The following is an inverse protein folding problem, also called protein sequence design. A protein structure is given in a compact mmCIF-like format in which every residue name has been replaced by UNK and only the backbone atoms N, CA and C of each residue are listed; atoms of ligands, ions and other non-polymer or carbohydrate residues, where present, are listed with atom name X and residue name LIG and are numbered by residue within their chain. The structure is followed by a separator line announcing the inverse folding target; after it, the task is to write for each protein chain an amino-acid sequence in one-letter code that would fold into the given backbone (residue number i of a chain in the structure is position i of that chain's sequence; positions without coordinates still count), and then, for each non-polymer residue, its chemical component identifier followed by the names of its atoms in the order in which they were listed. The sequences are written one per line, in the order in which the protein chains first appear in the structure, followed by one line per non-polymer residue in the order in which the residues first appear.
data_IF_288120475319
#
_entry.id   IF_288120475319
#
_cell.length_a   1.000
_cell.length_b   1.000
_cell.length_c   1.000
_cell.angle_alpha   90.00
_cell.angle_beta   90.00
_cell.angle_gamma   90.00
#
_symmetry.space_group_name_H-M   'P 1'
#
loop_
_entity.id
_entity.type
_entity.pdbx_description
1 polymer ?
#
# COMPACT_ATOMS: atom_id res chain seq x y z
N UNK A 1 -46.41 -5.02 -5.41
CA UNK A 1 -45.33 -4.54 -4.85
C UNK A 1 -43.89 -5.82 -4.72
N UNK A 2 -43.17 -5.03 -5.88
CA UNK A 2 -42.07 -6.23 -5.63
C UNK A 2 -40.48 -5.55 -4.46
N UNK A 3 -40.46 -6.56 -3.87
CA UNK A 3 -39.71 -6.42 -2.61
C UNK A 3 -38.42 -6.75 -3.26
N UNK A 4 -37.10 -5.98 -3.93
CA UNK A 4 -35.99 -6.35 -4.10
C UNK A 4 -35.31 -6.47 -3.28
N UNK A 5 -34.93 -7.93 -2.82
CA UNK A 5 -34.29 -8.27 -1.56
C UNK A 5 -32.87 -8.72 -2.07
N UNK A 6 -32.16 -7.37 -2.18
CA UNK A 6 -30.57 -7.48 -2.54
C UNK A 6 -30.07 -8.16 -1.75
N UNK A 7 -29.67 -9.03 -1.59
CA UNK A 7 -28.83 -9.79 -0.48
C UNK A 7 -27.27 -9.26 -0.68
N UNK A 8 -26.55 -9.11 0.54
CA UNK A 8 -25.51 -8.37 0.40
C UNK A 8 -24.62 -9.60 0.12
N UNK A 9 -24.07 -10.04 -0.95
CA UNK A 9 -23.54 -10.74 -1.71
C UNK A 9 -21.83 -10.95 -1.94
N UNK A 10 -21.44 -9.20 -1.33
CA UNK A 10 -20.12 -8.58 -1.27
C UNK A 10 -19.76 -8.50 0.07
N UNK A 11 -20.83 -8.38 1.40
CA UNK A 11 -19.81 -8.15 2.62
C UNK A 11 -19.29 -9.26 3.41
N UNK A 12 -19.72 -10.40 2.48
CA UNK A 12 -19.09 -11.68 3.47
C UNK A 12 -18.28 -12.35 2.86
N UNK A 13 -17.66 -11.94 1.68
CA UNK A 13 -16.26 -12.27 0.88
C UNK A 13 -15.42 -11.02 1.28
N UNK A 14 -15.25 -9.68 1.51
CA UNK A 14 -14.78 -8.44 2.15
C UNK A 14 -14.20 -8.95 3.53
N UNK A 15 -14.81 -9.46 4.32
CA UNK A 15 -14.82 -10.21 5.80
C UNK A 15 -13.79 -11.56 6.05
N UNK A 16 -13.86 -12.03 4.81
CA UNK A 16 -12.99 -13.12 5.08
C UNK A 16 -11.49 -13.00 4.48
N UNK A 17 -11.68 -11.87 3.59
CA UNK A 17 -10.34 -11.45 2.94
C UNK A 17 -9.52 -10.56 3.81
N UNK A 18 -10.74 -9.85 4.82
CA UNK A 18 -10.00 -9.55 6.30
C UNK A 18 -9.44 -10.19 7.06
N UNK A 19 -9.87 -10.88 7.08
CA UNK A 19 -9.38 -12.67 7.72
C UNK A 19 -8.30 -13.16 7.47
N UNK A 20 -8.00 -13.29 6.04
CA UNK A 20 -6.60 -13.82 5.63
C UNK A 20 -5.47 -13.13 5.40
N UNK A 21 -6.16 -11.27 5.40
CA UNK A 21 -5.17 -10.23 5.19
C UNK A 21 -4.27 -10.30 6.95
N UNK A 22 -5.19 -10.44 7.76
CA UNK A 22 -4.72 -10.58 9.14
C UNK A 22 -3.79 -11.75 9.77
N UNK A 23 -4.11 -12.99 9.12
CA UNK A 23 -3.80 -14.64 9.50
C UNK A 23 -2.17 -14.51 9.38
N UNK A 24 -1.34 -14.72 10.19
CA UNK A 24 -0.08 -14.78 10.40
C UNK A 24 0.46 -15.83 9.66
N UNK A 25 -0.48 -17.16 9.25
CA UNK A 25 -0.14 -18.22 9.16
C UNK A 25 0.18 -18.14 7.22
N UNK A 26 -0.14 -16.87 6.22
CA UNK A 26 -0.56 -16.76 4.88
C UNK A 26 0.27 -16.17 4.98
N UNK A 27 1.46 -16.33 3.91
CA UNK A 27 2.11 -15.75 2.90
C UNK A 27 1.99 -13.85 2.48
N UNK A 28 2.99 -13.69 2.86
CA UNK A 28 2.92 -12.09 2.16
C UNK A 28 2.05 -11.70 0.93
N UNK A 29 2.51 -12.94 -0.06
CA UNK A 29 2.14 -12.18 -1.15
C UNK A 29 0.40 -12.83 -1.28
N UNK A 30 -0.32 -13.45 -0.40
CA UNK A 30 -1.29 -14.02 -0.68
C UNK A 30 -1.77 -12.96 0.42
N UNK A 31 -1.48 -12.11 1.25
CA UNK A 31 -1.91 -11.40 2.14
C UNK A 31 -2.22 -9.97 1.39
N UNK A 32 -1.08 -9.60 0.40
CA UNK A 32 -1.16 -8.74 -0.34
C UNK A 32 -2.57 -8.48 -1.45
N UNK A 33 -2.99 -9.95 -1.70
CA UNK A 33 -3.60 -10.25 -2.97
C UNK A 33 -5.04 -9.68 -2.10
N UNK A 34 -5.07 -10.39 -0.74
CA UNK A 34 -6.68 -9.78 -0.32
C UNK A 34 -6.67 -8.21 0.03
N UNK A 35 -5.46 -7.79 0.10
CA UNK A 35 -5.05 -6.23 0.58
C UNK A 35 -5.94 -5.41 -0.13
N UNK A 36 -5.67 -5.66 -1.44
CA UNK A 36 -6.02 -5.56 -2.58
C UNK A 36 -7.60 -5.88 -3.14
N UNK A 37 -7.82 -7.19 -2.91
CA UNK A 37 -9.09 -7.60 -3.18
C UNK A 37 -9.99 -6.30 -2.13
N UNK A 38 -9.59 -5.97 -0.64
CA UNK A 38 -10.68 -5.23 0.14
C UNK A 38 -10.38 -4.08 -0.74
N UNK A 39 -9.60 -3.20 -0.92
CA UNK A 39 -9.06 -1.79 -1.60
C UNK A 39 -10.32 -2.05 -3.09
N UNK A 40 -10.43 -3.12 -3.65
CA UNK A 40 -11.46 -3.08 -5.03
C UNK A 40 -12.33 -3.34 -4.69
N UNK A 41 -13.28 -3.48 -3.70
CA UNK A 41 -14.80 -3.89 -3.07
C UNK A 41 -15.14 -3.31 -1.92
N UNK A 42 -14.69 -2.08 -1.72
CA UNK A 42 -15.06 -1.80 -0.14
C UNK A 42 -15.25 -0.25 -0.73
N UNK A 43 -16.49 0.24 0.45
CA UNK A 43 -15.87 1.74 0.01
C UNK A 43 -14.92 2.79 0.66
N UNK A 44 -14.86 3.78 0.47
CA UNK A 44 -13.67 4.36 0.96
C UNK A 44 -13.61 4.65 2.47
N UNK A 45 -14.57 5.07 2.96
CA UNK A 45 -14.79 5.07 4.13
C UNK A 45 -14.62 3.38 4.84
N UNK A 46 -14.82 2.14 4.63
CA UNK A 46 -14.41 1.12 5.04
C UNK A 46 -12.84 0.94 4.55
N UNK A 47 -12.14 1.24 3.99
CA UNK A 47 -10.76 1.55 3.46
C UNK A 47 -10.20 1.83 4.20
N UNK A 48 -10.58 3.31 4.87
CA UNK A 48 -9.69 3.87 5.81
C UNK A 48 -10.11 3.57 7.28
N UNK A 49 -10.80 2.75 7.69
CA UNK A 49 -11.22 2.64 8.70
C UNK A 49 -10.39 1.12 9.09
N UNK A 50 -10.45 0.70 7.94
CA UNK A 50 -9.51 -0.76 8.12
C UNK A 50 -7.97 -0.77 8.38
N UNK A 51 -7.60 0.70 7.19
CA UNK A 51 -5.89 1.24 7.35
C UNK A 51 -5.62 1.94 8.66
N UNK A 52 -6.74 2.42 9.60
CA UNK A 52 -6.49 3.50 10.40
C UNK A 52 -6.07 2.07 11.64
N UNK A 53 -7.17 0.84 11.76
CA UNK A 53 -6.84 -0.02 12.77
C UNK A 53 -5.77 -1.20 12.26
N UNK A 54 -5.35 -0.90 11.26
CA UNK A 54 -4.24 -2.62 10.96
C UNK A 54 -3.01 -2.05 10.37
N UNK A 55 -2.77 -0.45 10.54
CA UNK A 55 -1.80 -0.14 10.13
C UNK A 55 -0.20 -0.46 9.90
N UNK A 56 -0.19 -0.50 11.44
CA UNK A 56 1.20 -1.52 11.52
C UNK A 56 1.07 -3.36 10.58
N UNK A 57 0.38 -3.82 10.71
CA UNK A 57 -0.09 -4.87 10.12
C UNK A 57 0.22 -4.46 8.55
N UNK A 58 -0.91 -4.22 8.02
CA UNK A 58 -0.69 -3.84 6.49
C UNK A 58 0.36 -2.92 5.87
N UNK A 59 1.38 -2.21 6.62
CA UNK A 59 2.87 -1.44 6.45
C UNK A 59 3.41 -2.80 5.80
N UNK A 60 3.70 -3.49 7.08
CA UNK A 60 4.38 -4.96 7.03
C UNK A 60 4.21 -5.51 5.68
N UNK A 61 2.95 -5.95 5.38
CA UNK A 61 2.55 -6.89 4.23
C UNK A 61 3.12 -5.93 3.10
N UNK A 62 2.66 -4.31 2.77
CA UNK A 62 3.20 -3.65 1.59
C UNK A 62 5.35 -3.66 1.74
N UNK A 63 5.83 -3.57 2.41
CA UNK A 63 6.91 -3.54 2.95
C UNK A 63 7.85 -4.76 2.40
N UNK A 64 7.22 -6.02 2.83
CA UNK A 64 8.06 -6.99 2.68
C UNK A 64 7.61 -7.69 1.03
N UNK A 65 6.48 -7.10 0.45
CA UNK A 65 6.52 -8.03 -0.38
C UNK A 65 7.09 -6.61 -1.20
N UNK A 66 7.65 -5.08 -1.43
CA UNK A 66 8.24 -4.58 -1.70
C UNK A 66 9.71 -5.01 -2.19
N UNK A 67 10.47 -5.05 -0.70
CA UNK A 67 11.46 -5.98 -0.97
C UNK A 67 11.34 -7.04 -1.43
N UNK A 68 10.56 -8.00 -1.51
CA UNK A 68 10.42 -9.27 -2.37
C UNK A 68 10.69 -9.08 -4.01
N UNK A 69 10.18 -7.91 -4.53
CA UNK A 69 9.37 -6.98 -6.35
C UNK A 69 11.13 -6.82 -6.18
N UNK A 70 11.74 -5.97 -5.36
CA UNK A 70 12.84 -5.60 -5.84
C UNK A 70 13.88 -6.68 -5.95
N UNK A 71 14.06 -7.82 -5.61
CA UNK A 71 15.01 -8.83 -5.41
C UNK A 71 14.41 -9.57 -6.75
N UNK A 72 12.94 -10.11 -7.28
CA UNK A 72 12.62 -10.81 -8.05
C UNK A 72 13.21 -9.48 -9.36
N UNK A 73 13.06 -8.49 -9.28
CA UNK A 73 13.31 -7.74 -10.66
C UNK A 73 14.90 -7.39 -11.02
N UNK A 74 15.52 -7.57 -9.67
CA UNK A 74 17.14 -7.82 -9.56
C UNK A 74 17.45 -9.05 -10.54
N UNK A 75 17.03 -10.11 -9.96
CA UNK A 75 17.34 -12.08 -10.37
C UNK A 75 16.62 -11.84 -11.41
N UNK A 76 15.09 -11.89 -11.92
CA UNK A 76 14.86 -12.51 -13.15
C UNK A 76 14.84 -11.14 -14.24
N UNK A 77 14.57 -9.68 -13.70
CA UNK A 77 14.58 -8.78 -14.63
C UNK A 77 13.02 -8.14 -14.90
N UNK A 78 12.69 -7.25 -15.60
CA UNK A 78 11.37 -6.78 -16.02
C UNK A 78 10.31 -7.55 -16.80
N UNK A 79 10.41 -8.40 -16.25
CA UNK A 79 9.31 -9.07 -17.46
C UNK A 79 7.90 -8.40 -17.08
N UNK A 80 6.88 -8.84 -17.88
CA UNK A 80 5.12 -8.66 -17.55
C UNK A 80 4.96 -9.02 -16.42
N UNK A 81 5.09 -10.06 -15.74
CA UNK A 81 3.96 -10.15 -14.22
C UNK A 81 5.23 -9.67 -13.33
N UNK A 82 6.67 -9.74 -13.39
CA UNK A 82 7.04 -8.71 -12.57
C UNK A 82 6.64 -7.19 -12.30
N UNK A 83 6.68 -6.72 -13.26
CA UNK A 83 5.66 -5.10 -13.67
C UNK A 83 4.40 -5.31 -13.16
N UNK A 84 3.51 -5.74 -13.16
CA UNK A 84 2.27 -6.00 -13.06
C UNK A 84 2.09 -6.74 -10.99
N UNK A 85 3.14 -7.06 -10.77
CA UNK A 85 3.48 -7.58 -9.13
C UNK A 85 3.53 -6.26 -8.65
N UNK A 86 4.79 -5.29 -9.01
CA UNK A 86 5.41 -3.93 -8.68
C UNK A 86 4.02 -3.35 -8.28
N UNK A 87 3.53 -2.81 -9.98
CA UNK A 87 2.32 -2.16 -9.99
C UNK A 87 1.24 -1.87 -9.07
N UNK A 88 0.92 -3.98 -8.46
CA UNK A 88 -0.08 -3.68 -7.52
C UNK A 88 0.18 -3.52 -5.66
N UNK A 89 1.82 -3.52 -5.92
CA UNK A 89 2.33 -3.31 -4.52
C UNK A 89 2.15 -1.39 -4.60
N UNK A 90 2.47 -0.87 -5.35
CA UNK A 90 2.68 0.52 -5.62
C UNK A 90 1.18 1.26 -5.56
N UNK A 91 -0.05 0.76 -5.74
CA UNK A 91 -1.36 0.76 -5.59
C UNK A 91 -1.52 0.84 -3.68
N UNK A 92 -0.61 -0.11 -3.06
CA UNK A 92 -1.06 -0.19 -1.87
C UNK A 92 -0.26 0.83 -1.44
N UNK A 93 1.14 1.46 -1.62
CA UNK A 93 1.96 2.18 -1.33
C UNK A 93 0.93 3.73 -1.16
N UNK A 94 0.27 3.99 -2.43
CA UNK A 94 -0.36 4.71 -2.21
C UNK A 94 -1.71 4.65 -1.45
N UNK A 95 -2.10 3.61 -1.32
CA UNK A 95 -3.23 4.19 -0.52
C UNK A 95 -2.83 3.83 1.57
N UNK A 96 -1.47 3.90 1.47
CA UNK A 96 -1.04 3.83 3.00
C UNK A 96 -0.89 5.34 3.11
N UNK A 97 -0.15 5.70 1.68
CA UNK A 97 0.02 7.97 2.10
C UNK A 97 -1.01 8.48 2.13
N UNK A 98 -2.44 7.46 1.19
CA UNK A 98 -3.45 8.98 1.65
C UNK A 98 -4.35 8.52 2.60
N UNK A 99 -4.49 7.54 3.31
CA UNK A 99 -5.26 6.56 4.40
C UNK A 99 -4.79 6.90 5.59
N UNK A 100 -3.07 7.37 5.99
CA UNK A 100 -2.86 7.25 6.67
C UNK A 100 -1.80 8.82 6.94
N UNK A 101 -2.53 10.08 6.75
CA UNK A 101 -1.51 10.82 6.63
C UNK A 101 -1.41 11.64 7.88
N UNK A 102 -2.08 11.30 9.23
CA UNK A 102 -2.05 11.52 11.12
C UNK A 102 -0.80 10.98 11.10
N UNK A 103 -0.68 9.67 10.89
CA UNK A 103 0.32 9.01 11.48
C UNK A 103 1.35 9.79 10.84
N UNK A 104 1.35 9.51 9.57
CA UNK A 104 3.11 10.41 8.55
C UNK A 104 3.11 11.53 9.45
N UNK A 105 1.91 12.24 9.60
CA UNK A 105 2.54 13.68 10.02
C UNK A 105 3.38 13.91 11.12
N UNK A 106 2.87 12.42 12.24
CA UNK A 106 3.67 12.48 13.73
C UNK A 106 5.17 11.74 12.87
N UNK A 107 5.79 11.43 12.05
CA UNK A 107 6.73 11.13 11.09
C UNK A 107 6.65 9.31 12.02
N UNK A 108 5.66 8.54 11.87
CA UNK A 108 5.32 7.04 11.72
C UNK A 108 6.00 6.68 10.26
N UNK A 109 6.93 5.75 10.38
CA UNK A 109 7.34 4.79 9.39
C UNK A 109 8.45 5.54 8.11
N UNK A 110 8.94 6.92 9.10
CA UNK A 110 9.36 7.81 8.15
C UNK A 110 10.90 7.24 7.19
N UNK A 111 11.40 6.80 8.40
CA UNK A 111 12.97 6.68 7.50
C UNK A 111 12.78 5.35 6.21
N UNK A 112 11.74 4.17 6.90
CA UNK A 112 11.17 3.14 5.82
C UNK A 112 10.89 3.93 4.56
N UNK A 113 10.04 4.90 4.52
CA UNK A 113 8.92 5.50 3.74
C UNK A 113 10.22 6.01 2.99
N UNK A 114 10.95 6.84 3.79
CA UNK A 114 12.27 7.53 3.07
C UNK A 114 13.28 6.38 1.57
N UNK A 115 13.11 5.33 2.36
CA UNK A 115 14.22 4.58 1.78
C UNK A 115 13.28 4.02 0.35
N UNK A 116 11.98 3.54 0.35
CA UNK A 116 11.29 3.23 -0.35
C UNK A 116 11.07 4.22 -1.80
N UNK A 117 10.69 5.53 -1.57
CA UNK A 117 10.70 6.48 -2.33
C UNK A 117 12.02 6.82 -2.73
N UNK A 118 13.17 6.75 -2.54
CA UNK A 118 14.35 6.95 -3.21
C UNK A 118 14.72 5.68 -3.81
N UNK A 119 14.41 4.21 -3.58
CA UNK A 119 15.24 3.18 -4.35
C UNK A 119 14.08 3.09 -5.40
N UNK A 120 12.72 4.23 -5.68
CA UNK A 120 11.87 4.13 -6.34
C UNK A 120 12.79 5.26 -7.60
N UNK A 121 13.37 6.10 -7.02
CA UNK A 121 13.73 7.37 -7.63
C UNK A 121 15.39 6.96 -8.47
N UNK A 122 15.61 5.78 -7.96
CA UNK A 122 16.69 5.75 -8.59
C UNK A 122 16.91 5.88 -9.80
N UNK A 123 18.29 6.05 -10.22
CA UNK A 123 18.46 6.57 -11.64
C UNK A 123 17.97 5.51 -12.88
N UNK A 124 18.37 3.96 -12.50
CA UNK A 124 18.22 2.47 -13.10
C UNK A 124 16.84 2.65 -13.16
N UNK A 125 15.66 3.09 -12.58
CA UNK A 125 14.62 2.62 -13.05
C UNK A 125 14.14 3.10 -14.10
N UNK A 126 13.09 2.86 -14.58
CA UNK A 126 12.45 3.15 -15.69
C UNK A 126 11.67 4.86 -15.64
N UNK A 127 11.60 5.34 -16.34
CA UNK A 127 10.41 6.67 -16.11
C UNK A 127 9.05 6.82 -15.77
N UNK A 128 8.73 5.55 -15.94
CA UNK A 128 7.41 5.13 -15.19
C UNK A 128 7.42 5.11 -13.89
N UNK A 129 8.03 4.39 -13.42
CA UNK A 129 8.95 3.97 -11.93
C UNK A 129 9.35 5.35 -11.43
N UNK A 130 9.89 5.53 -11.94
CA UNK A 130 10.44 7.16 -11.66
C UNK A 130 9.29 8.23 -11.26
N UNK A 131 8.44 8.23 -12.37
CA UNK A 131 7.05 9.30 -11.96
C UNK A 131 6.25 8.93 -10.75
N UNK A 132 5.98 7.62 -11.02
CA UNK A 132 5.05 7.23 -9.73
C UNK A 132 6.31 7.36 -8.02
N UNK A 133 7.36 7.29 -8.40
CA UNK A 133 8.35 7.54 -7.19
C UNK A 133 7.97 9.21 -6.68
N UNK A 134 8.24 10.20 -7.41
CA UNK A 134 8.25 11.93 -7.51
C UNK A 134 6.15 11.86 -6.98
N UNK A 135 5.55 11.05 -7.49
CA UNK A 135 4.17 11.61 -6.79
C UNK A 135 4.10 10.93 -5.13
N UNK A 136 4.50 10.03 -5.58
CA UNK A 136 4.66 9.44 -3.71
C UNK A 136 5.64 10.28 -3.03
N UNK A 137 6.23 10.55 -3.48
CA UNK A 137 7.05 11.68 -2.76
C UNK A 137 6.51 13.26 -1.80
N UNK A 138 5.59 13.27 -3.26
CA UNK A 138 4.48 14.38 -3.26
C UNK A 138 3.37 14.22 -2.33
N UNK A 139 2.91 12.93 -2.21
CA UNK A 139 1.82 12.56 -1.51
C UNK A 139 2.50 12.68 -0.13
N UNK A 140 3.76 12.17 0.57
CA UNK A 140 4.49 11.94 1.80
C UNK A 140 4.86 13.26 2.18
N UNK A 141 5.28 13.86 1.29
CA UNK A 141 5.70 15.67 1.64
C UNK A 141 4.29 16.02 2.34
N UNK A 142 3.33 15.93 1.71
CA UNK A 142 1.93 17.00 1.84
C UNK A 142 1.13 16.04 3.13
N UNK A 143 1.58 14.97 3.29
CA UNK A 143 1.05 14.31 4.83
C UNK A 143 2.15 14.77 6.03
N UNK A 144 3.50 14.78 5.80
CA UNK A 144 4.08 15.55 6.73
C UNK A 144 3.83 16.55 7.33
N UNK A 145 3.84 17.73 5.86
CA UNK A 145 3.39 18.67 6.35
C UNK A 145 4.49 20.03 6.96
N UNK A 146 3.97 20.01 7.73
CA UNK A 146 5.08 21.41 8.92
C UNK A 146 6.16 20.54 9.35
N UNK A 147 5.80 19.31 9.96
CA UNK A 147 7.33 17.98 10.67
C UNK A 147 7.60 17.38 9.44
N UNK A 148 7.89 17.91 7.77
CA UNK A 148 8.68 17.96 7.07
C UNK A 148 10.41 18.19 7.69
N UNK A 149 10.20 19.36 8.16
CA UNK A 149 11.26 20.09 8.46
C UNK A 149 11.93 19.60 9.96
N UNK A 150 13.28 18.87 10.05
CA UNK A 150 13.69 18.59 11.29
C UNK A 150 13.59 20.20 12.28
N UNK A 151 13.15 20.21 13.45
CA UNK A 151 13.36 21.33 13.99
C UNK A 151 14.40 22.08 14.67
N UNK A 152 15.80 21.84 13.59
CA UNK A 152 16.75 22.40 13.82
C UNK A 152 17.28 23.73 12.72
N UNK A 153 16.25 24.04 12.13
CA UNK A 153 16.56 24.77 11.12
C UNK A 153 16.25 26.09 11.55
#
# INVERSE_FOLDING_TARGET
MFKIHRQPQGEGAVKKSIQKLLDPKKDVVTRLKHLKNIIDNSSNIEVQALFELHYSHIYFVFFENFLLAETNLRLKGSHRAQREELDAILVIFEQILVNLPELIHQRWQYHSIDTVIKRLLHSQNSLKVRREGIHFFLLWLRALGKNAIPRTL
#
